data_IF_105921138427
#
_entry.id   IF_105921138427
#
_cell.length_a   1.000
_cell.length_b   1.000
_cell.length_c   1.000
_cell.angle_alpha   90.00
_cell.angle_beta   90.00
_cell.angle_gamma   90.00
#
_symmetry.space_group_name_H-M   'P 1'
#
loop_
_entity.id
_entity.type
_entity.pdbx_description
1 polymer ?
#
# COMPACT_ATOMS: atom_id res chain seq x y z
N UNK A 1 -4.90 -21.44 15.48
CA UNK A 1 -4.25 -19.83 14.30
C UNK A 1 -3.65 -19.03 14.89
N UNK A 2 -2.42 -18.46 14.01
CA UNK A 2 -1.34 -18.09 14.58
C UNK A 2 -1.25 -16.74 13.79
N UNK A 3 -0.23 -15.86 14.90
CA UNK A 3 -0.49 -14.40 14.01
C UNK A 3 0.95 -14.31 13.23
N UNK A 4 0.91 -13.25 12.21
CA UNK A 4 2.09 -12.79 11.74
C UNK A 4 2.52 -12.21 12.36
N UNK A 5 3.75 -12.21 11.64
CA UNK A 5 5.11 -11.04 12.44
C UNK A 5 4.90 -10.17 11.53
N UNK A 6 5.19 -8.60 12.18
CA UNK A 6 4.74 -7.02 11.25
C UNK A 6 3.56 -7.02 10.94
N UNK A 7 1.98 -7.71 11.03
CA UNK A 7 0.75 -7.26 11.03
C UNK A 7 0.20 -7.83 12.17
N UNK A 8 -1.39 -7.03 11.41
CA UNK A 8 -1.73 -8.10 13.04
C UNK A 8 -2.24 -9.26 13.01
N UNK A 9 -2.10 -9.71 11.39
CA UNK A 9 -2.35 -11.29 11.37
C UNK A 9 -3.62 -11.62 11.44
N UNK A 10 -4.92 -10.64 11.14
CA UNK A 10 -6.12 -11.41 11.84
C UNK A 10 -6.71 -11.20 10.61
N UNK A 11 -6.87 -10.32 9.27
CA UNK A 11 -7.67 -9.91 8.55
C UNK A 11 -6.85 -9.44 7.11
N UNK A 12 -7.09 -9.92 6.67
CA UNK A 12 -6.49 -9.34 5.11
C UNK A 12 -7.61 -9.21 3.98
N UNK A 13 -7.41 -7.94 3.41
CA UNK A 13 -9.00 -7.76 2.41
C UNK A 13 -7.43 -7.61 0.98
N UNK A 14 -7.85 -8.35 -0.19
CA UNK A 14 -7.19 -7.98 -1.78
C UNK A 14 -8.26 -7.44 -2.15
N UNK A 15 -7.67 -6.44 -2.69
CA UNK A 15 -8.94 -5.69 -3.69
C UNK A 15 -8.64 -5.74 -4.97
N UNK A 16 -6.44 -6.05 -5.72
CA UNK A 16 -6.52 -6.01 -6.95
C UNK A 16 -6.40 -4.72 -7.25
N UNK A 17 -6.84 -4.61 -8.49
CA UNK A 17 -6.37 -2.68 -8.94
C UNK A 17 -7.47 -1.85 -8.52
N UNK A 18 -7.20 -0.55 -7.94
CA UNK A 18 -7.60 0.44 -7.75
C UNK A 18 -8.28 1.67 -9.22
N UNK A 19 -9.59 2.08 -9.20
CA UNK A 19 -9.59 2.74 -10.04
C UNK A 19 -8.84 3.64 -10.71
N UNK A 20 -8.32 3.75 -11.80
CA UNK A 20 -7.21 4.60 -12.35
C UNK A 20 -7.78 6.41 -12.45
N UNK A 21 -8.94 6.40 -12.31
CA UNK A 21 -9.45 7.64 -12.11
C UNK A 21 -8.99 8.59 -11.07
N UNK A 22 -7.98 9.53 -11.08
CA UNK A 22 -7.54 9.98 -9.88
C UNK A 22 -8.84 10.35 -8.65
N UNK A 23 -9.51 10.97 -8.51
CA UNK A 23 -10.85 11.06 -7.62
C UNK A 23 -11.77 10.07 -7.51
N UNK A 24 -11.58 9.17 -8.55
CA UNK A 24 -12.21 7.88 -7.87
C UNK A 24 -11.17 6.96 -6.75
N UNK A 25 -9.62 7.10 -7.17
CA UNK A 25 -8.85 6.49 -6.58
C UNK A 25 -8.51 6.68 -4.96
N UNK A 26 -8.75 8.26 -4.96
CA UNK A 26 -8.57 8.72 -4.12
C UNK A 26 -9.60 8.31 -3.11
N UNK A 27 -10.95 8.24 -3.53
CA UNK A 27 -11.89 8.16 -2.71
C UNK A 27 -12.26 6.48 -2.10
N UNK A 28 -11.29 5.49 -2.98
CA UNK A 28 -11.07 4.36 -2.49
C UNK A 28 -10.22 3.91 -1.68
N UNK A 29 -9.10 4.91 -2.03
CA UNK A 29 -7.91 4.64 -0.53
C UNK A 29 -8.36 5.32 0.42
N UNK A 30 -9.45 5.89 0.85
CA UNK A 30 -9.67 6.49 2.29
C UNK A 30 -10.65 5.67 2.34
N UNK A 31 -11.45 4.89 2.11
CA UNK A 31 -12.57 4.04 2.05
C UNK A 31 -11.34 2.53 2.72
N UNK A 32 -10.60 2.43 2.18
CA UNK A 32 -10.09 1.08 2.36
C UNK A 32 -8.93 1.68 3.61
N UNK A 33 -8.60 2.95 3.97
CA UNK A 33 -7.66 3.39 5.36
C UNK A 33 -8.88 3.13 6.62
N UNK A 34 -10.17 3.50 6.25
CA UNK A 34 -11.25 3.68 6.99
C UNK A 34 -11.06 2.12 7.41
N UNK A 35 -11.02 1.46 6.65
CA UNK A 35 -11.21 -0.46 7.33
C UNK A 35 -9.90 -0.58 7.93
N UNK A 36 -8.86 -0.36 7.83
CA UNK A 36 -7.59 -0.38 8.25
C UNK A 36 -7.90 -0.25 10.18
N UNK A 37 -8.43 0.74 10.00
CA UNK A 37 -8.44 1.42 11.49
C UNK A 37 -10.05 0.52 12.41
N UNK A 38 -11.18 0.28 11.31
CA UNK A 38 -12.39 0.03 11.97
C UNK A 38 -12.23 -1.09 12.19
N UNK A 39 -11.61 -2.09 11.37
CA UNK A 39 -11.79 -3.61 11.51
C UNK A 39 -10.27 -4.03 11.60
N UNK A 40 -9.31 -3.59 11.63
CA UNK A 40 -8.23 -3.93 12.09
C UNK A 40 -7.58 -4.91 10.81
N UNK A 41 -7.70 -4.65 9.87
CA UNK A 41 -7.77 -4.75 8.74
C UNK A 41 -6.71 -4.57 7.95
N UNK A 42 -5.74 -5.36 7.19
CA UNK A 42 -4.68 -4.82 6.40
C UNK A 42 -5.40 -4.88 5.16
N UNK A 43 -5.10 -4.01 4.22
CA UNK A 43 -5.59 -3.86 3.06
C UNK A 43 -4.56 -3.95 1.95
N UNK A 44 -4.68 -4.80 0.71
CA UNK A 44 -3.60 -4.88 0.01
C UNK A 44 -4.11 -4.69 -1.37
N UNK A 45 -3.53 -3.65 -2.39
CA UNK A 45 -3.64 -4.11 -3.25
C UNK A 45 -2.80 -3.70 -4.61
N UNK A 46 -2.87 -3.55 -6.00
CA UNK A 46 -1.88 -3.23 -6.37
C UNK A 46 -2.14 -2.71 -8.01
N UNK A 47 -0.98 -2.52 -8.53
CA UNK A 47 -1.27 -1.10 -9.88
C UNK A 47 -0.10 -2.13 -10.96
N UNK A 48 -0.50 -1.37 -12.08
CA UNK A 48 0.21 -1.95 -12.99
C UNK A 48 1.85 -1.21 -13.15
N UNK A 49 2.74 -1.83 -13.68
CA UNK A 49 4.36 -0.92 -13.50
C UNK A 49 4.39 0.24 -13.49
N UNK A 50 3.66 0.57 -14.37
CA UNK A 50 4.37 2.18 -14.79
C UNK A 50 3.29 3.05 -14.36
N UNK A 51 2.38 2.64 -13.70
CA UNK A 51 1.15 3.38 -13.00
C UNK A 51 1.90 3.43 -11.23
N UNK A 52 2.79 2.67 -11.17
CA UNK A 52 3.33 2.43 -9.84
C UNK A 52 3.33 3.92 -9.14
N UNK A 53 4.21 4.32 -9.73
CA UNK A 53 5.01 5.99 -8.77
C UNK A 53 3.67 6.48 -8.50
N UNK A 54 2.75 7.05 -9.55
CA UNK A 54 1.38 7.65 -9.30
C UNK A 54 1.11 6.46 -8.13
N UNK A 55 0.75 5.42 -8.16
CA UNK A 55 -0.51 5.15 -6.72
C UNK A 55 0.54 5.27 -5.52
N UNK A 56 1.79 5.71 -5.83
CA UNK A 56 2.36 5.94 -4.23
C UNK A 56 2.05 6.97 -4.12
N UNK A 57 1.93 8.03 -4.49
CA UNK A 57 1.40 9.63 -4.61
C UNK A 57 0.48 9.72 -4.49
N UNK A 58 -0.89 8.89 -4.71
CA UNK A 58 -1.87 8.88 -4.52
C UNK A 58 -2.55 8.81 -2.63
N UNK A 59 -1.77 7.48 -2.82
CA UNK A 59 -1.33 7.34 -1.59
C UNK A 59 -1.19 7.86 -0.46
N UNK A 60 0.27 8.55 -0.65
CA UNK A 60 0.71 9.45 0.20
C UNK A 60 -0.39 10.46 0.61
N UNK A 61 -0.63 11.31 -0.54
CA UNK A 61 -1.88 12.71 -0.69
C UNK A 61 -3.22 11.65 0.33
N UNK A 62 -3.30 10.78 0.34
CA UNK A 62 -4.59 10.25 0.88
C UNK A 62 -4.82 9.71 2.23
N UNK A 63 -3.70 9.45 2.55
CA UNK A 63 -3.75 8.59 3.77
C UNK A 63 -3.15 9.18 5.15
N UNK A 64 -3.57 9.07 6.37
CA UNK A 64 -3.24 9.54 7.62
C UNK A 64 -1.33 9.38 7.71
N UNK A 65 -0.88 10.76 8.37
CA UNK A 65 0.52 10.40 8.50
C UNK A 65 1.29 9.23 9.12
N UNK A 66 0.35 9.11 10.21
CA UNK A 66 0.97 7.65 11.19
C UNK A 66 0.43 6.14 10.57
N UNK A 67 -0.24 5.52 9.31
CA UNK A 67 -0.35 5.04 8.85
C UNK A 67 0.37 4.39 7.97
N UNK A 68 0.79 3.26 7.95
CA UNK A 68 2.02 2.19 7.50
C UNK A 68 1.22 1.51 6.33
N UNK A 69 2.36 1.56 5.43
CA UNK A 69 2.63 1.62 3.89
C UNK A 69 3.75 0.37 3.40
N UNK A 70 3.46 -0.61 3.34
CA UNK A 70 4.24 -1.34 2.88
C UNK A 70 4.35 -1.50 1.34
N UNK A 71 5.72 -1.42 0.84
CA UNK A 71 5.94 -1.69 -0.65
C UNK A 71 6.64 -2.72 -1.19
N UNK A 72 6.38 -3.64 -1.71
CA UNK A 72 6.38 -5.04 -1.99
C UNK A 72 6.74 -5.18 -3.45
N UNK A 73 7.89 -4.86 -4.06
CA UNK A 73 8.51 -4.87 -5.22
C UNK A 73 9.31 -6.04 -5.69
N UNK A 74 9.53 -6.51 -7.02
CA UNK A 74 10.28 -7.65 -7.24
C UNK A 74 10.21 -9.09 -6.42
N UNK A 75 8.84 -9.61 -5.61
CA UNK A 75 8.90 -10.60 -4.81
C UNK A 75 9.38 -11.90 -5.76
N UNK A 76 10.04 -12.50 -4.66
CA UNK A 76 11.03 -13.59 -4.86
C UNK A 76 11.85 -13.22 -6.44
N UNK A 77 12.25 -11.96 -6.75
CA UNK A 77 13.27 -11.96 -8.07
C UNK A 77 14.40 -11.53 -7.61
N UNK A 78 15.60 -11.12 -8.16
CA UNK A 78 16.40 -10.28 -8.10
C UNK A 78 16.10 -8.99 -8.41
N UNK A 79 16.72 -8.54 -6.76
CA UNK A 79 16.26 -6.90 -6.79
C UNK A 79 15.17 -7.00 -5.59
N UNK A 80 14.47 -8.42 -5.28
CA UNK A 80 13.58 -7.36 -4.36
C UNK A 80 13.77 -6.79 -3.36
N UNK A 81 12.88 -5.69 -2.98
CA UNK A 81 12.60 -4.91 -2.30
C UNK A 81 11.09 -5.05 -1.45
N UNK A 82 11.51 -5.06 -0.05
CA UNK A 82 10.29 -5.10 0.64
C UNK A 82 10.15 -4.15 1.93
N UNK A 83 9.69 -3.05 2.03
CA UNK A 83 9.80 -2.01 3.03
C UNK A 83 8.96 -1.23 3.59
N UNK A 84 8.53 -0.92 4.80
CA UNK A 84 7.68 -0.71 5.66
C UNK A 84 8.02 0.60 6.22
N UNK A 85 7.04 1.77 5.84
CA UNK A 85 6.96 3.10 6.57
C UNK A 85 5.90 4.06 6.68
N UNK A 86 5.87 4.36 8.17
CA UNK A 86 4.73 5.00 7.77
C UNK A 86 4.58 6.31 6.71
N UNK A 87 3.36 6.60 6.48
CA UNK A 87 2.93 7.68 5.44
C UNK A 87 4.11 8.83 5.42
N UNK A 88 3.93 9.25 6.54
CA UNK A 88 5.06 10.58 6.98
C UNK A 88 6.29 10.44 6.69
N UNK A 89 7.05 8.84 7.01
CA UNK A 89 8.17 8.81 6.74
C UNK A 89 8.71 8.57 5.25
N UNK A 90 7.49 7.94 4.56
CA UNK A 90 7.77 7.97 3.44
C UNK A 90 8.00 9.57 2.41
N UNK A 91 7.41 10.80 3.01
CA UNK A 91 7.26 11.67 2.37
C UNK A 91 8.64 11.96 2.09
N UNK A 92 8.82 12.27 0.63
CA UNK A 92 9.80 12.88 0.23
C UNK A 92 11.00 11.69 -0.16
N UNK A 93 11.00 11.08 0.14
CA UNK A 93 11.77 9.40 -0.19
C UNK A 93 10.90 8.79 -0.85
N UNK A 94 10.60 8.72 -2.20
CA UNK A 94 10.20 7.71 -2.67
C UNK A 94 10.95 7.03 -3.54
N UNK A 95 11.01 5.78 -3.70
CA UNK A 95 11.81 5.16 -4.67
C UNK A 95 10.93 5.02 -6.01
N UNK A 96 11.99 4.82 -7.36
CA UNK A 96 11.82 4.54 -8.49
C UNK A 96 10.91 3.26 -8.88
N UNK A 97 9.80 2.65 -8.62
CA UNK A 97 8.46 1.81 -8.97
C UNK A 97 8.15 1.36 -10.22
N UNK A 98 8.74 2.69 -10.96
CA UNK A 98 8.20 2.16 -12.37
C UNK A 98 9.02 0.86 -13.11
N UNK A 99 7.86 0.19 -13.90
CA UNK A 99 8.42 -0.99 -14.51
C UNK A 99 8.22 -2.49 -13.27
N UNK A 100 8.29 -1.79 -12.59
CA UNK A 100 8.83 -3.35 -11.32
C UNK A 100 7.26 -3.48 -10.84
N UNK A 101 7.15 -4.75 -10.91
CA UNK A 101 5.78 -5.31 -10.17
C UNK A 101 5.83 -5.36 -8.61
N UNK A 102 4.68 -4.34 -8.30
CA UNK A 102 4.45 -4.33 -6.66
C UNK A 102 2.99 -4.63 -6.23
N UNK A 103 3.22 -5.10 -5.21
CA UNK A 103 2.14 -5.73 -3.77
C UNK A 103 2.24 -3.80 -2.90
N UNK A 104 0.83 -3.32 -3.04
CA UNK A 104 0.91 -2.26 -1.81
C UNK A 104 0.08 -2.67 -0.82
N UNK A 105 0.57 -2.74 0.63
CA UNK A 105 -0.40 -3.11 1.98
C UNK A 105 -0.44 -1.76 2.99
N UNK A 106 -1.84 -1.35 3.09
CA UNK A 106 -1.83 -0.09 4.12
C UNK A 106 -2.12 -0.86 5.74
N UNK A 107 -1.68 -0.29 6.78
CA UNK A 107 -2.24 -1.06 7.78
C UNK A 107 -1.74 -0.24 8.82
N UNK A 108 -2.13 -0.17 10.06
CA UNK A 108 -2.17 0.49 11.36
C UNK A 108 -0.87 0.04 11.94
#
# INVERSE_FOLDING_TARGET
MYKRQGFNGQSFAFHGYLPIESGERAKRIKVLEQRVYAEDQTQLFIETPYRNNKMVEDILKNCRPQTKLCIAANITCEGEYIKTKTIKEWQGKLPDLSKIPCIFLIYK
#
